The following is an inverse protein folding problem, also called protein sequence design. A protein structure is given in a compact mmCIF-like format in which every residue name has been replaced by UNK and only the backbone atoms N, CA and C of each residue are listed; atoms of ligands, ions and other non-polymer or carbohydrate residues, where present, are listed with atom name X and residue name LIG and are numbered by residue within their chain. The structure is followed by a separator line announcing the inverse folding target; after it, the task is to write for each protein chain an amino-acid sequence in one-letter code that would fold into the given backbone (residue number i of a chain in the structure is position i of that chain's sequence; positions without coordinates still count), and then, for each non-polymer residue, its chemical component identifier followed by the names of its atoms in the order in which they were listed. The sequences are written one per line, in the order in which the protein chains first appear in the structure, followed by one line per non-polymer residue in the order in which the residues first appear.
data_IF_964557443652
#
_entry.id   IF_964557443652
#
_cell.length_a   1.000
_cell.length_b   1.000
_cell.length_c   1.000
_cell.angle_alpha   90.00
_cell.angle_beta   90.00
_cell.angle_gamma   90.00
#
_symmetry.space_group_name_H-M   'P 1'
#
loop_
_entity.id
_entity.type
_entity.pdbx_description
1 polymer ?
#
# COMPACT_ATOMS: atom_id res chain seq x y z
N UNK A 1 1.16 19.52 6.69
CA UNK A 1 1.33 20.71 5.91
C UNK A 1 1.43 21.69 6.61
N UNK A 2 0.40 22.23 7.43
CA UNK A 2 0.10 22.84 8.32
C UNK A 2 1.44 23.54 9.67
N UNK A 3 1.56 22.15 10.03
CA UNK A 3 2.32 22.51 11.54
C UNK A 3 3.88 22.07 10.73
N UNK A 4 4.19 21.38 9.97
CA UNK A 4 5.74 21.88 9.37
C UNK A 4 6.10 23.44 8.47
N UNK A 5 4.88 23.78 8.17
CA UNK A 5 5.15 25.45 7.55
C UNK A 5 5.49 26.37 8.86
N UNK A 6 4.55 25.80 9.24
CA UNK A 6 4.47 27.33 11.23
C UNK A 6 6.32 26.77 11.65
N UNK A 7 6.31 25.37 11.89
CA UNK A 7 7.93 25.44 12.30
C UNK A 7 8.93 25.68 11.88
N UNK A 8 8.95 25.33 10.28
CA UNK A 8 9.95 25.71 9.08
C UNK A 8 10.22 27.68 9.55
N UNK A 9 8.93 28.38 9.25
CA UNK A 9 9.01 29.88 9.58
C UNK A 9 9.54 30.16 11.16
N UNK A 10 9.25 29.39 12.02
CA UNK A 10 10.18 29.74 13.38
C UNK A 10 11.64 28.93 13.04
N UNK A 11 12.12 28.79 11.87
CA UNK A 11 13.73 27.92 11.91
C UNK A 11 13.51 26.84 12.52
N UNK A 12 12.56 25.95 12.70
CA UNK A 12 12.62 25.15 13.54
C UNK A 12 12.78 24.15 12.44
N UNK A 13 14.28 22.71 12.67
CA UNK A 13 14.13 21.93 12.02
C UNK A 13 13.36 20.88 11.87
N UNK A 14 12.39 20.42 10.70
CA UNK A 14 10.98 19.75 10.94
C UNK A 14 11.58 18.75 9.93
N UNK A 15 11.44 17.39 10.75
CA UNK A 15 10.90 15.87 10.11
C UNK A 15 9.83 15.66 9.48
N UNK A 16 9.39 15.33 8.47
CA UNK A 16 8.41 14.95 8.33
C UNK A 16 7.96 13.30 7.63
N UNK A 17 7.65 12.28 8.61
CA UNK A 17 7.81 10.74 8.03
C UNK A 17 6.75 10.54 7.72
N UNK A 18 7.24 10.09 6.30
CA UNK A 18 6.25 9.28 5.43
C UNK A 18 6.86 9.21 4.09
N UNK A 19 6.18 8.18 3.69
CA UNK A 19 5.97 7.70 1.95
C UNK A 19 5.55 8.55 1.01
N UNK A 20 4.36 9.29 1.41
CA UNK A 20 3.92 10.20 0.45
C UNK A 20 4.64 11.55 -0.55
N UNK A 21 4.74 10.86 -1.53
CA UNK A 21 5.29 11.99 -2.06
C UNK A 21 4.86 13.16 -2.62
N UNK A 22 3.92 13.58 -2.20
CA UNK A 22 2.62 14.99 -2.35
C UNK A 22 3.36 15.81 -1.49
N UNK A 23 3.90 15.54 -0.36
CA UNK A 23 4.67 16.10 0.71
C UNK A 23 5.86 16.61 0.06
N UNK A 24 6.60 16.20 -0.78
CA UNK A 24 8.03 16.57 -1.46
C UNK A 24 7.55 18.38 -1.20
N UNK A 25 6.84 18.42 -1.77
CA UNK A 25 6.37 20.13 -2.09
C UNK A 25 6.62 21.00 -1.01
N UNK A 26 6.53 20.43 0.53
CA UNK A 26 6.72 20.94 1.62
C UNK A 26 8.52 21.58 1.84
N UNK A 27 8.98 20.44 1.23
CA UNK A 27 10.43 20.17 1.06
C UNK A 27 11.05 21.77 1.18
N UNK A 28 12.14 22.12 2.24
CA UNK A 28 12.63 23.41 2.17
C UNK A 28 13.91 23.33 3.04
N UNK A 29 15.02 24.11 2.98
CA UNK A 29 16.29 24.57 4.09
C UNK A 29 15.63 24.34 5.73
N UNK A 30 14.59 23.68 6.20
CA UNK A 30 13.81 23.64 7.65
C UNK A 30 13.28 22.09 7.74
N UNK A 31 12.49 22.14 6.30
CA UNK A 31 11.72 20.39 6.49
C UNK A 31 12.22 19.59 5.41
N UNK A 32 12.54 18.40 5.27
CA UNK A 32 12.98 17.08 4.92
C UNK A 32 11.91 16.01 5.60
N UNK A 33 11.48 15.18 4.39
CA UNK A 33 10.73 13.67 4.30
C UNK A 33 11.64 12.91 4.96
N UNK A 34 11.69 11.98 5.54
CA UNK A 34 12.02 10.86 5.92
C UNK A 34 10.88 9.40 5.63
N UNK A 35 11.33 8.80 4.30
CA UNK A 35 10.52 7.25 4.45
C UNK A 35 11.14 6.01 5.42
N UNK A 36 10.55 6.06 6.52
CA UNK A 36 10.98 5.23 7.71
C UNK A 36 10.90 3.74 7.53
N UNK A 37 10.03 3.04 5.87
CA UNK A 37 10.20 1.62 5.88
C UNK A 37 10.91 1.54 4.67
N UNK A 38 11.82 2.61 3.87
CA UNK A 38 12.89 2.60 2.97
C UNK A 38 14.23 3.12 3.57
N UNK A 39 14.35 3.97 4.53
CA UNK A 39 15.05 5.00 5.32
C UNK A 39 15.79 6.01 4.17
N UNK A 40 15.02 6.28 3.00
CA UNK A 40 15.07 7.05 2.37
C UNK A 40 14.62 8.76 2.64
N UNK A 41 15.62 9.24 2.50
CA UNK A 41 15.27 10.88 3.11
C UNK A 41 15.31 11.96 1.70
N UNK A 42 14.22 12.80 1.95
CA UNK A 42 14.25 13.44 0.97
C UNK A 42 14.73 15.29 1.36
N UNK A 43 15.51 15.42 1.40
CA UNK A 43 16.27 17.08 1.82
C UNK A 43 15.77 17.97 -0.12
N UNK A 44 16.11 19.01 -0.15
CA UNK A 44 15.82 20.01 -1.67
C UNK A 44 16.83 18.88 -2.50
N UNK A 45 18.24 18.46 -2.31
CA UNK A 45 18.67 17.38 -3.30
C UNK A 45 18.14 16.63 -3.75
N UNK A 46 17.49 15.85 -2.44
CA UNK A 46 16.84 14.18 -2.38
C UNK A 46 15.98 14.50 -3.60
N UNK A 47 14.73 15.84 -3.11
CA UNK A 47 14.04 16.05 -4.51
C UNK A 47 14.56 16.12 -5.87
N UNK A 48 14.94 16.83 -5.83
CA UNK A 48 15.60 16.99 -7.56
C UNK A 48 16.58 15.83 -8.19
N UNK A 49 16.88 14.72 -6.96
CA UNK A 49 17.67 13.71 -7.89
C UNK A 49 16.35 12.68 -8.02
N UNK A 50 15.50 12.62 -7.07
CA UNK A 50 13.96 11.62 -7.57
C UNK A 50 13.18 12.13 -8.24
N UNK A 51 12.47 13.56 -8.71
CA UNK A 51 12.19 13.84 -9.30
C UNK A 51 12.31 14.88 -10.64
N UNK A 52 13.58 15.08 -10.69
CA UNK A 52 14.15 15.74 -11.96
C UNK A 52 13.50 17.26 -11.42
N UNK A 53 13.02 18.26 -10.65
CA UNK A 53 12.40 18.86 -10.92
C UNK A 53 12.37 19.08 -9.06
N UNK A 54 12.57 20.68 -8.57
CA UNK A 54 13.03 21.56 -7.14
C UNK A 54 11.39 20.76 -6.68
N UNK A 55 11.47 21.29 -4.83
CA UNK A 55 10.46 21.33 -4.18
C UNK A 55 8.79 21.85 -4.50
N UNK A 56 9.30 22.98 -5.33
CA UNK A 56 8.21 24.33 -5.51
C UNK A 56 7.42 23.79 -6.94
N UNK A 57 8.09 22.83 -7.51
CA UNK A 57 7.66 22.60 -8.69
C UNK A 57 7.00 21.34 -8.71
N UNK A 58 7.41 20.64 -7.46
CA UNK A 58 6.24 19.34 -7.48
C UNK A 58 4.93 19.13 -7.65
N UNK A 59 3.93 20.22 -7.03
CA UNK A 59 2.68 20.11 -7.67
C UNK A 59 2.54 20.16 -8.97
N UNK A 60 3.23 20.94 -9.55
CA UNK A 60 3.37 21.26 -11.21
C UNK A 60 3.45 20.03 -12.08
N UNK A 61 4.78 18.96 -11.10
CA UNK A 61 4.97 18.28 -12.17
C UNK A 61 4.67 16.51 -11.89
N UNK A 62 3.10 16.78 -10.39
CA UNK A 62 2.28 15.80 -10.70
C UNK A 62 1.39 16.18 -11.44
N UNK A 63 0.60 17.49 -11.26
CA UNK A 63 -0.21 17.84 -12.13
C UNK A 63 -0.15 17.32 -13.90
N UNK A 64 1.30 17.15 -14.28
CA UNK A 64 1.24 16.83 -15.89
C UNK A 64 2.07 15.41 -15.33
N UNK A 65 2.14 14.45 -14.68
CA UNK A 65 2.17 13.14 -14.43
C UNK A 65 1.01 12.34 -14.24
N UNK A 66 0.13 13.04 -13.53
CA UNK A 66 -1.04 12.37 -12.48
C UNK A 66 -0.08 11.87 -11.61
N UNK A 67 -1.41 11.42 -10.22
CA UNK A 67 -0.87 10.62 -9.42
C UNK A 67 -1.93 9.02 -9.63
N UNK A 68 -1.88 7.92 -10.01
CA UNK A 68 -3.02 6.86 -9.78
C UNK A 68 -2.90 6.51 -8.51
N UNK A 69 -2.19 6.64 -7.53
CA UNK A 69 -2.85 6.11 -6.27
C UNK A 69 -4.18 7.07 -5.59
N UNK A 70 -3.58 8.20 -5.38
CA UNK A 70 -4.60 9.74 -5.46
C UNK A 70 -6.35 9.24 -6.82
N UNK A 71 -5.57 8.88 -7.41
CA UNK A 71 -6.79 8.23 -9.07
C UNK A 71 -6.74 10.47 -9.36
N UNK A 72 -5.46 10.74 -9.67
CA UNK A 72 -5.55 12.19 -9.89
C UNK A 72 -4.68 11.96 -11.43
N UNK A 73 -5.98 12.26 -12.69
CA UNK A 73 -5.46 12.36 -13.79
C UNK A 73 -4.32 13.32 -14.18
N UNK A 74 -3.38 12.91 -14.70
CA UNK A 74 -2.45 13.79 -15.45
C UNK A 74 -2.56 13.73 -16.94
N UNK A 75 -1.36 14.50 -18.03
CA UNK A 75 -1.88 15.03 -19.24
C UNK A 75 -1.44 12.83 -19.95
N UNK A 76 -2.38 12.79 -20.53
CA UNK A 76 -2.27 11.48 -21.27
C UNK A 76 -0.99 11.42 -22.05
N UNK A 77 -0.07 10.38 -21.59
CA UNK A 77 1.18 10.05 -22.23
C UNK A 77 2.38 10.78 -22.12
N UNK A 78 2.21 12.21 -20.97
CA UNK A 78 2.80 12.81 -20.51
C UNK A 78 3.87 11.92 -19.25
N UNK A 79 4.90 11.28 -19.07
CA UNK A 79 5.68 10.58 -18.22
C UNK A 79 6.42 11.83 -17.65
N UNK A 80 6.96 11.31 -16.62
CA UNK A 80 8.23 12.43 -15.54
C UNK A 80 9.52 13.06 -16.95
N UNK A 81 9.80 11.85 -17.90
CA UNK A 81 10.80 12.95 -18.10
C UNK A 81 9.57 14.39 -19.39
N UNK A 82 8.80 14.10 -20.15
CA UNK A 82 8.39 15.13 -20.56
C UNK A 82 7.93 16.42 -19.62
N UNK A 83 7.45 15.86 -18.36
CA UNK A 83 7.25 16.84 -17.35
C UNK A 83 8.21 17.41 -17.26
N UNK A 84 9.50 17.15 -16.15
CA UNK A 84 10.66 17.58 -16.05
C UNK A 84 11.20 18.34 -17.46
N UNK A 85 11.18 17.96 -18.68
CA UNK A 85 11.92 18.69 -19.53
C UNK A 85 10.58 20.06 -19.60
N UNK A 86 9.43 20.32 -20.12
CA UNK A 86 8.42 21.15 -19.90
C UNK A 86 8.49 22.33 -18.92
N UNK A 87 8.38 21.37 -17.68
CA UNK A 87 9.18 22.51 -16.60
C UNK A 87 10.71 23.25 -16.53
N UNK A 88 11.59 22.38 -17.19
CA UNK A 88 12.84 23.16 -17.60
C UNK A 88 13.10 24.18 -18.80
N UNK A 89 11.57 23.89 -19.35
CA UNK A 89 11.96 24.55 -21.03
C UNK A 89 10.88 26.06 -20.24
N UNK A 90 9.82 25.60 -19.89
CA UNK A 90 8.56 27.27 -19.72
C UNK A 90 8.88 27.76 -18.12
N UNK A 91 9.19 26.78 -17.37
CA UNK A 91 9.46 27.31 -15.62
C UNK A 91 8.44 26.54 -15.40
N UNK A 92 6.90 27.05 -15.64
CA UNK A 92 6.00 26.71 -14.46
C UNK A 92 4.98 25.72 -15.26
N UNK A 93 3.90 25.46 -14.59
CA UNK A 93 2.63 24.94 -15.25
C UNK A 93 2.09 26.17 -15.78
N UNK A 94 1.46 27.18 -15.00
CA UNK A 94 0.98 27.92 -15.74
C UNK A 94 1.51 28.73 -17.14
N UNK A 95 3.22 28.72 -17.24
CA UNK A 95 3.85 28.85 -18.26
C UNK A 95 3.47 27.72 -19.81
N UNK A 96 3.13 26.54 -18.95
CA UNK A 96 2.77 25.34 -20.38
C UNK A 96 1.61 25.51 -20.64
N UNK A 97 0.58 25.76 -19.82
CA UNK A 97 -1.14 26.36 -20.30
C UNK A 97 -0.82 27.51 -21.19
N UNK A 98 -0.31 28.71 -20.82
CA UNK A 98 -0.28 29.67 -22.06
C UNK A 98 0.70 29.33 -23.06
N UNK A 99 1.64 28.46 -23.43
CA UNK A 99 2.05 27.75 -24.52
C UNK A 99 1.58 26.71 -24.97
N UNK A 100 0.48 26.38 -24.46
CA UNK A 100 -0.21 24.90 -24.99
C UNK A 100 -0.46 24.74 -26.32
N UNK A 101 -0.86 25.83 -27.07
CA UNK A 101 -1.07 26.00 -28.26
C UNK A 101 0.10 25.99 -29.35
N UNK A 102 1.36 26.14 -28.81
CA UNK A 102 2.76 25.77 -29.57
C UNK A 102 3.44 24.83 -29.58
N UNK A 103 2.88 23.85 -28.26
CA UNK A 103 3.75 22.61 -28.11
C UNK A 103 2.94 21.24 -29.28
N UNK A 104 3.72 20.89 -29.88
CA UNK A 104 3.56 19.93 -31.13
C UNK A 104 3.53 18.37 -30.85
N UNK A 105 2.56 17.96 -31.48
CA UNK A 105 2.56 16.27 -31.36
C UNK A 105 1.65 15.77 -30.68
N UNK A 106 1.37 14.88 -30.47
CA UNK A 106 -0.14 14.11 -29.29
C UNK A 106 -0.17 14.58 -27.89
N UNK A 107 1.48 14.59 -27.26
CA UNK A 107 1.12 15.20 -26.25
C UNK A 107 0.68 16.55 -25.99
N UNK A 108 1.27 17.32 -26.95
CA UNK A 108 0.38 18.38 -27.29
C UNK A 108 -0.76 18.74 -26.92
N UNK A 109 -1.58 17.76 -28.01
CA UNK A 109 -3.04 17.27 -28.53
C UNK A 109 -3.61 16.95 -26.78
N UNK A 110 -2.77 15.94 -25.99
CA UNK A 110 -3.34 15.39 -24.79
C UNK A 110 -3.11 16.79 -23.95
N UNK A 111 -2.35 17.57 -23.82
CA UNK A 111 -2.23 18.80 -23.03
C UNK A 111 -3.64 19.72 -23.24
N UNK A 112 -4.27 20.40 -24.16
CA UNK A 112 -4.74 20.90 -24.63
C UNK A 112 -6.37 20.01 -24.30
N UNK A 113 -6.54 19.09 -24.21
CA UNK A 113 -7.43 18.30 -23.55
C UNK A 113 -7.56 18.45 -22.13
N UNK A 114 -6.48 18.46 -21.50
CA UNK A 114 -6.37 18.34 -20.12
C UNK A 114 -6.24 19.85 -19.55
N UNK A 115 -6.57 20.87 -20.24
CA UNK A 115 -6.46 22.39 -19.63
C UNK A 115 -7.92 22.69 -19.04
N UNK A 116 -9.08 22.00 -19.10
CA UNK A 116 -10.37 22.35 -17.68
C UNK A 116 -10.14 21.88 -16.85
N UNK A 117 -9.31 20.26 -16.91
CA UNK A 117 -9.03 19.57 -15.36
C UNK A 117 -7.90 20.32 -14.21
N UNK A 118 -6.88 21.05 -14.53
CA UNK A 118 -5.97 21.76 -13.84
C UNK A 118 -6.25 22.35 -13.00
N UNK A 119 -7.05 23.42 -12.99
CA UNK A 119 -7.74 23.93 -11.46
C UNK A 119 -8.33 22.90 -10.39
N UNK A 120 -8.88 21.73 -10.84
CA UNK A 120 -9.03 20.69 -9.49
C UNK A 120 -8.26 20.13 -9.33
N UNK A 121 -7.16 19.63 -10.64
CA UNK A 121 -5.57 18.40 -10.34
C UNK A 121 -4.99 19.40 -9.55
N UNK A 122 -4.83 20.49 -9.68
CA UNK A 122 -3.88 21.46 -8.70
C UNK A 122 -4.76 21.70 -7.72
N UNK A 123 -6.27 22.01 -7.13
CA UNK A 123 -6.36 22.05 -6.03
C UNK A 123 -6.47 20.50 -4.81
N UNK A 124 -6.26 19.79 -5.45
CA UNK A 124 -6.11 18.13 -4.94
C UNK A 124 -5.28 18.12 -4.61
N UNK A 125 -3.75 18.38 -5.49
CA UNK A 125 -2.49 18.00 -4.99
C UNK A 125 -1.71 19.36 -4.66
N UNK A 126 -2.51 20.40 -3.78
CA UNK A 126 -1.50 21.19 -2.80
C UNK A 126 -1.86 21.05 -1.04
N UNK A 127 -0.66 21.12 -1.13
CA UNK A 127 -1.10 20.35 0.48
C UNK A 127 -1.38 21.71 0.87
N UNK A 128 -2.43 21.81 2.11
CA UNK A 128 -3.24 23.05 3.10
C UNK A 128 -1.73 23.12 3.85
N UNK A 129 -1.70 24.57 3.96
CA UNK A 129 -0.60 24.81 5.09
C UNK A 129 -1.31 25.51 5.94
N UNK A 130 -2.27 26.01 5.99
CA UNK A 130 -3.34 27.76 6.58
C UNK A 130 -4.39 26.65 7.38
N UNK A 131 -4.35 25.43 8.33
CA UNK A 131 -4.75 25.12 8.84
C UNK A 131 -5.03 25.67 10.56
N UNK A 132 -6.42 26.48 10.79
CA UNK A 132 -6.42 27.28 12.40
C UNK A 132 -6.37 26.50 13.25
N UNK A 133 -6.74 25.19 13.02
CA UNK A 133 -7.35 24.37 14.76
C UNK A 133 -6.60 22.99 14.76
N UNK A 134 -4.70 23.90 15.04
CA UNK A 134 -4.12 23.16 15.18
C UNK A 134 -3.35 23.19 16.67
N UNK A 135 -2.86 22.63 17.27
CA UNK A 135 -2.23 22.45 18.63
C UNK A 135 -1.32 24.20 18.46
N UNK A 136 -0.62 24.66 19.55
CA UNK A 136 0.29 25.64 19.24
C UNK A 136 2.04 24.78 19.27
N UNK A 137 2.73 25.14 18.47
CA UNK A 137 4.12 24.61 18.56
C UNK A 137 5.02 24.09 20.08
N UNK A 138 4.93 25.26 20.67
CA UNK A 138 5.17 24.62 21.91
C UNK A 138 4.87 23.83 22.79
N UNK A 139 3.20 23.68 22.88
CA UNK A 139 2.40 22.71 23.34
C UNK A 139 2.97 21.14 22.86
N UNK A 140 3.67 21.15 21.85
CA UNK A 140 3.89 20.12 21.35
C UNK A 140 5.05 19.16 21.87
N UNK A 141 5.23 18.46 23.11
CA UNK A 141 5.73 17.87 24.14
C UNK A 141 5.61 16.61 24.07
N UNK A 142 6.99 15.57 24.10
CA UNK A 142 6.86 14.19 24.28
C UNK A 142 6.49 13.79 25.41
N UNK A 143 5.47 13.34 25.58
CA UNK A 143 4.74 12.30 26.51
C UNK A 143 6.23 11.56 27.20
N UNK A 144 5.58 11.36 28.60
CA UNK A 144 6.51 10.26 28.80
C UNK A 144 6.08 9.03 28.62
N UNK A 145 6.75 7.99 28.68
CA UNK A 145 6.58 6.63 27.74
C UNK A 145 5.75 5.80 28.91
N UNK A 146 4.90 5.62 28.41
CA UNK A 146 3.95 4.60 29.00
C UNK A 146 4.15 2.98 29.04
N UNK A 147 5.39 2.83 29.88
CA UNK A 147 5.82 1.46 30.01
C UNK A 147 4.72 0.50 30.26
N UNK A 148 4.12 0.26 31.38
CA UNK A 148 3.04 -0.40 31.93
C UNK A 148 2.30 -0.89 30.24
N UNK A 149 1.85 0.20 30.39
CA UNK A 149 0.73 0.13 28.79
C UNK A 149 1.33 -0.35 27.81
N UNK A 150 2.78 -0.50 27.18
CA UNK A 150 3.33 -0.45 26.32
C UNK A 150 3.74 -2.57 26.56
N UNK A 151 3.85 -2.28 27.53
CA UNK A 151 4.56 -3.97 28.30
C UNK A 151 2.99 -4.66 27.89
N UNK A 152 2.08 -4.71 28.14
CA UNK A 152 0.37 -5.01 28.53
C UNK A 152 0.50 -5.24 27.15
N UNK A 153 0.43 -4.29 25.56
CA UNK A 153 0.04 -4.42 24.42
C UNK A 153 1.28 -5.39 23.69
N UNK A 154 2.44 -4.91 24.35
CA UNK A 154 3.21 -6.43 23.33
C UNK A 154 3.13 -7.97 23.69
N UNK A 155 2.97 -8.07 25.19
CA UNK A 155 2.46 -9.44 25.58
C UNK A 155 1.21 -9.88 25.20
N UNK A 156 0.22 -9.20 25.32
CA UNK A 156 -1.42 -9.26 24.50
C UNK A 156 -1.39 -9.77 22.89
N UNK A 157 -0.67 -8.64 22.00
CA UNK A 157 -0.16 -9.25 20.69
C UNK A 157 0.77 -9.95 20.18
N UNK A 158 2.04 -10.06 21.00
CA UNK A 158 2.83 -11.20 20.78
C UNK A 158 4.31 -10.57 20.10
N UNK A 159 4.34 -9.00 20.36
CA UNK A 159 5.56 -8.69 19.83
C UNK A 159 6.57 -8.55 20.35
N UNK A 160 7.06 -9.88 20.44
CA UNK A 160 8.38 -10.83 21.32
C UNK A 160 9.96 -9.69 21.61
N UNK A 161 9.81 -9.23 20.02
CA UNK A 161 11.22 -8.48 19.77
C UNK A 161 11.15 -6.70 20.45
N UNK A 162 9.58 -6.32 20.47
CA UNK A 162 9.71 -4.82 21.11
C UNK A 162 9.32 -5.36 22.74
N UNK A 163 9.08 -5.93 23.39
CA UNK A 163 8.43 -6.55 24.12
C UNK A 163 10.43 -6.71 25.10
N UNK A 164 11.15 -7.31 24.59
CA UNK A 164 12.77 -7.46 25.18
C UNK A 164 13.17 -6.32 24.74
N UNK A 165 13.22 -5.55 24.43
CA UNK A 165 13.48 -4.25 24.36
C UNK A 165 13.34 -3.10 24.80
N UNK A 166 11.56 -3.71 25.33
CA UNK A 166 11.05 -2.82 25.96
C UNK A 166 11.54 -2.98 27.71
N UNK A 167 11.76 -4.45 28.28
CA UNK A 167 12.39 -4.86 29.38
C UNK A 167 13.59 -5.09 29.66
N UNK A 168 14.56 -5.07 28.62
CA UNK A 168 15.97 -5.68 28.47
C UNK A 168 16.63 -7.28 28.68
N UNK A 169 15.53 -7.85 28.77
CA UNK A 169 15.75 -9.50 29.17
C UNK A 169 16.51 -9.44 27.63
N UNK A 170 17.79 -9.55 27.51
CA UNK A 170 18.86 -10.40 26.87
C UNK A 170 18.18 -12.08 26.38
N UNK A 171 17.99 -12.37 27.18
CA UNK A 171 17.59 -13.76 27.77
C UNK A 171 16.79 -14.53 26.86
N UNK A 172 15.31 -13.60 26.73
CA UNK A 172 14.54 -14.64 26.17
C UNK A 172 13.67 -15.04 24.56
N UNK A 173 14.91 -14.75 24.04
CA UNK A 173 14.95 -15.90 22.40
C UNK A 173 15.63 -16.61 22.49
N UNK A 174 15.36 -18.29 21.78
CA UNK A 174 16.61 -19.04 21.89
C UNK A 174 16.54 -18.26 20.43
N UNK A 175 18.08 -17.90 20.27
CA UNK A 175 18.68 -17.89 18.63
C UNK A 175 18.36 -18.45 17.76
N UNK A 176 17.24 -18.90 17.14
CA UNK A 176 16.87 -19.53 16.26
C UNK A 176 16.42 -18.11 14.91
N UNK A 177 17.19 -17.89 14.68
CA UNK A 177 17.45 -17.41 12.80
C UNK A 177 15.76 -17.88 12.58
N UNK A 178 15.08 -16.97 12.41
CA UNK A 178 13.67 -16.94 11.38
C UNK A 178 14.56 -16.52 10.28
N UNK A 179 15.39 -17.36 9.77
CA UNK A 179 15.59 -18.72 8.85
C UNK A 179 14.27 -18.86 8.81
N UNK A 180 13.51 -18.79 7.87
CA UNK A 180 12.87 -19.42 6.90
C UNK A 180 13.98 -20.55 6.36
N UNK A 181 14.30 -21.39 6.92
CA UNK A 181 15.16 -22.95 6.54
C UNK A 181 14.10 -23.18 5.44
N UNK A 182 14.36 -22.59 4.15
CA UNK A 182 13.54 -23.42 3.11
C UNK A 182 14.84 -24.30 2.80
N UNK A 183 14.76 -25.48 3.69
CA UNK A 183 15.64 -26.82 4.09
C UNK A 183 14.78 -28.02 4.08
N UNK A 184 13.94 -27.90 3.97
CA UNK A 184 12.87 -29.31 2.93
C UNK A 184 12.51 -28.69 1.19
N UNK A 185 13.99 -29.12 0.68
CA UNK A 185 12.88 -29.10 -0.92
C UNK A 185 11.71 -29.76 -0.60
N UNK A 186 10.83 -28.46 -1.83
CA UNK A 186 9.75 -28.53 -1.76
C UNK A 186 9.62 -29.87 -2.37
N UNK A 187 8.68 -30.88 -1.71
CA UNK A 187 8.50 -32.13 -2.05
C UNK A 187 8.71 -32.29 -3.29
N UNK A 188 8.90 -32.46 -4.25
CA UNK A 188 9.03 -32.86 -5.46
C UNK A 188 7.53 -33.11 -5.64
N UNK A 189 6.39 -32.70 -6.46
CA UNK A 189 5.30 -33.12 -6.66
C UNK A 189 5.29 -33.96 -7.73
N UNK A 190 5.82 -35.36 -7.71
CA UNK A 190 5.69 -36.36 -8.46
C UNK A 190 5.48 -37.49 -7.24
N UNK A 191 4.51 -37.87 -6.52
CA UNK A 191 4.09 -39.12 -6.11
C UNK A 191 2.69 -39.08 -6.35
N UNK A 192 2.02 -40.20 -6.81
CA UNK A 192 1.17 -41.26 -7.49
C UNK A 192 0.20 -41.06 -6.18
N UNK A 193 -0.11 -40.62 -4.72
CA UNK A 193 -0.67 -40.89 -3.88
C UNK A 193 -1.24 -39.15 -3.13
N UNK A 194 -1.86 -38.28 -4.11
CA UNK A 194 -2.12 -37.01 -3.22
C UNK A 194 -3.31 -37.29 -3.91
N UNK A 195 -4.40 -37.49 -2.76
CA UNK A 195 -5.57 -36.98 -2.69
C UNK A 195 -6.96 -35.69 -2.42
N UNK A 196 -6.85 -35.32 -3.78
CA UNK A 196 -7.11 -34.11 -4.11
C UNK A 196 -8.95 -34.67 -4.27
N UNK A 197 -9.71 -33.81 -3.75
CA UNK A 197 -11.15 -34.23 -4.14
C UNK A 197 -11.72 -32.76 -4.73
N UNK A 198 -12.60 -32.90 -5.58
CA UNK A 198 -13.79 -31.98 -5.26
C UNK A 198 -15.07 -32.17 -4.71
N UNK A 199 -15.78 -31.48 -3.99
CA UNK A 199 -16.36 -32.11 -2.92
C UNK A 199 -17.89 -31.35 -3.78
N UNK A 200 -19.03 -32.42 -4.34
CA UNK A 200 -19.61 -32.12 -4.87
C UNK A 200 -21.44 -32.54 -4.66
N UNK A 201 -21.23 -33.01 -3.14
CA UNK A 201 -22.41 -33.72 -2.49
C UNK A 201 -22.36 -33.26 -1.29
N UNK A 202 -23.92 -33.53 -0.35
CA UNK A 202 -23.84 -33.18 1.38
C UNK A 202 -22.82 -34.21 1.70
N UNK A 203 -23.16 -35.44 0.95
CA UNK A 203 -22.09 -36.57 1.76
C UNK A 203 -20.92 -36.06 1.98
N UNK A 204 -20.25 -35.86 0.86
CA UNK A 204 -18.77 -35.62 0.70
C UNK A 204 -18.25 -34.20 1.76
N UNK A 205 -19.46 -33.11 1.75
CA UNK A 205 -19.43 -31.82 2.82
C UNK A 205 -18.90 -32.59 4.29
N UNK A 206 -20.12 -33.09 4.54
CA UNK A 206 -19.74 -33.98 5.96
C UNK A 206 -18.73 -34.50 6.57
N UNK A 207 -18.46 -35.23 5.25
CA UNK A 207 -16.91 -36.42 5.74
C UNK A 207 -15.66 -35.30 5.88
N UNK A 208 -15.95 -34.36 4.73
CA UNK A 208 -14.75 -33.31 5.21
C UNK A 208 -14.73 -32.21 6.24
N UNK A 209 -16.01 -32.00 6.54
CA UNK A 209 -16.54 -31.24 7.43
C UNK A 209 -15.55 -32.10 8.69
N UNK A 210 -15.55 -33.41 9.10
CA UNK A 210 -15.15 -34.39 10.23
C UNK A 210 -14.02 -34.24 9.84
N UNK A 211 -13.44 -34.46 9.04
CA UNK A 211 -11.67 -34.59 8.67
C UNK A 211 -11.39 -33.26 8.92
N UNK A 212 -11.73 -31.99 8.77
CA UNK A 212 -11.34 -30.88 8.98
C UNK A 212 -11.15 -30.81 10.66
N UNK A 213 -12.58 -31.00 11.35
CA UNK A 213 -12.71 -30.77 12.68
C UNK A 213 -11.54 -31.87 13.63
N UNK A 214 -11.32 -32.87 12.69
CA UNK A 214 -10.41 -33.88 13.84
C UNK A 214 -9.17 -33.65 13.68
N UNK A 215 -8.89 -32.35 12.45
CA UNK A 215 -7.05 -32.31 12.48
C UNK A 215 -6.72 -30.60 13.01
N UNK A 216 -5.55 -31.27 13.54
CA UNK A 216 -4.40 -30.23 15.02
C UNK A 216 -4.29 -28.40 13.69
N UNK A 217 -4.32 -28.71 12.70
CA UNK A 217 -3.98 -27.35 11.81
C UNK A 217 -5.04 -27.91 10.56
N UNK A 218 -5.32 -26.84 9.53
CA UNK A 218 -6.21 -26.69 8.45
C UNK A 218 -5.72 -25.58 7.66
N UNK A 219 -5.33 -25.40 6.42
CA UNK A 219 -4.81 -24.60 5.67
C UNK A 219 -5.98 -24.35 4.64
N UNK A 220 -6.68 -23.09 4.72
CA UNK A 220 -7.69 -22.74 4.01
C UNK A 220 -7.48 -21.63 3.06
N UNK A 221 -7.89 -21.75 1.85
CA UNK A 221 -7.89 -20.79 0.79
C UNK A 221 -9.00 -20.52 0.27
N UNK A 222 -9.35 -19.35 -0.60
CA UNK A 222 -10.67 -18.95 -1.70
C UNK A 222 -10.09 -18.21 -3.11
N UNK A 223 -11.17 -18.47 -3.28
CA UNK A 223 -11.57 -18.10 -4.60
C UNK A 223 -12.50 -17.52 -5.46
N UNK A 224 -12.31 -16.12 -5.84
CA UNK A 224 -13.22 -15.28 -5.81
C UNK A 224 -13.40 -14.52 -7.01
N UNK A 225 -14.53 -14.32 -7.19
CA UNK A 225 -14.93 -13.27 -8.77
C UNK A 225 -13.64 -11.73 -8.73
N UNK A 226 -13.39 -11.52 -7.81
CA UNK A 226 -12.24 -10.33 -8.36
C UNK A 226 -11.18 -10.10 -7.58
N UNK A 227 -10.28 -9.44 -7.92
CA UNK A 227 -9.60 -9.11 -6.83
C UNK A 227 -9.64 -7.58 -5.70
N UNK A 228 -10.72 -6.81 -6.35
CA UNK A 228 -11.22 -5.51 -5.47
C UNK A 228 -12.12 -6.57 -4.38
N UNK A 229 -11.82 -6.34 -3.05
CA UNK A 229 -12.34 -6.95 -1.82
C UNK A 229 -13.83 -6.84 -1.57
N UNK A 230 -14.19 -5.17 -1.57
CA UNK A 230 -15.22 -5.07 -1.47
C UNK A 230 -16.39 -5.50 -2.52
N UNK A 231 -16.33 -6.01 -3.62
CA UNK A 231 -17.10 -6.19 -4.77
C UNK A 231 -16.60 -8.18 -4.82
N UNK A 232 -16.07 -8.55 -4.50
CA UNK A 232 -15.17 -9.76 -4.95
C UNK A 232 -16.40 -10.56 -3.85
N UNK A 233 -16.90 -11.82 -5.03
CA UNK A 233 -17.83 -12.84 -4.48
C UNK A 233 -16.91 -13.90 -4.12
N UNK A 234 -17.22 -14.52 -3.16
CA UNK A 234 -16.48 -15.97 -2.80
C UNK A 234 -17.39 -16.90 -4.31
N UNK A 235 -16.71 -17.95 -4.67
CA UNK A 235 -16.98 -18.97 -5.95
C UNK A 235 -16.54 -19.94 -5.52
N UNK A 236 -15.32 -20.45 -4.71
CA UNK A 236 -15.02 -21.63 -3.68
C UNK A 236 -13.92 -21.18 -3.04
N UNK A 237 -14.04 -22.30 -2.13
CA UNK A 237 -12.67 -22.76 -1.05
C UNK A 237 -12.35 -23.67 -1.12
N UNK A 238 -11.31 -23.88 -0.75
CA UNK A 238 -9.85 -25.19 -0.92
C UNK A 238 -9.62 -25.51 0.65
N UNK A 239 -9.42 -27.14 1.41
CA UNK A 239 -8.68 -27.09 2.47
C UNK A 239 -7.93 -28.23 2.70
N UNK A 240 -7.24 -28.43 2.82
CA UNK A 240 -5.73 -28.59 3.10
C UNK A 240 -5.60 -28.94 4.69
N UNK A 241 -5.77 -30.29 5.23
CA UNK A 241 -5.02 -31.04 6.43
C UNK A 241 -3.79 -31.64 6.98
N UNK A 242 -3.28 -32.21 5.70
CA UNK A 242 -2.17 -32.86 5.51
C UNK A 242 -1.67 -32.35 3.80
N UNK A 243 -0.22 -32.88 4.33
CA UNK A 243 0.85 -32.37 2.30
C UNK A 243 0.20 -33.40 1.65
N UNK A 244 -0.37 -33.38 0.76
CA UNK A 244 -1.12 -34.26 -0.30
C UNK A 244 -2.48 -34.35 -0.02
N UNK A 245 -3.45 -34.03 1.17
CA UNK A 245 -4.65 -34.31 1.67
C UNK A 245 -5.34 -33.01 1.43
N UNK A 246 -6.06 -32.83 0.32
CA UNK A 246 -7.04 -31.62 -0.07
C UNK A 246 -8.37 -31.93 -0.52
N UNK A 247 -9.12 -30.81 -0.37
CA UNK A 247 -10.33 -31.15 -1.39
C UNK A 247 -10.28 -29.69 -1.59
N UNK A 248 -11.69 -29.29 -2.41
CA UNK A 248 -11.91 -28.08 -3.31
C UNK A 248 -13.80 -28.20 -3.01
N UNK A 249 -14.45 -27.10 -2.39
CA UNK A 249 -15.75 -26.69 -2.31
C UNK A 249 -16.02 -25.63 -3.66
N UNK A 250 -16.03 -26.43 -4.34
CA UNK A 250 -17.09 -25.18 -5.66
C UNK A 250 -18.65 -24.25 -5.23
N UNK A 251 -18.31 -23.47 -5.27
CA UNK A 251 -19.85 -22.22 -4.50
C UNK A 251 -20.84 -21.99 -5.52
N UNK A 252 -20.02 -21.02 -6.46
CA UNK A 252 -20.50 -20.16 -7.56
C UNK A 252 -20.47 -19.62 -9.07
N UNK A 253 -19.36 -21.76 -9.33
CA UNK A 253 -18.66 -21.64 -10.76
C UNK A 253 -19.57 -20.98 -11.74
N UNK A 254 -19.46 -21.02 -12.72
CA UNK A 254 -20.59 -20.06 -14.06
C UNK A 254 -19.81 -20.27 -15.07
N UNK A 255 -19.30 -21.81 -15.77
CA UNK A 255 -19.02 -22.20 -16.84
C UNK A 255 -19.93 -23.19 -17.45
N UNK A 256 -19.37 -23.21 -18.96
CA UNK A 256 -19.77 -24.10 -19.49
C UNK A 256 -20.03 -25.64 -19.58
N UNK A 257 -20.37 -26.15 -19.18
CA UNK A 257 -19.99 -27.85 -18.72
C UNK A 257 -19.89 -28.11 -17.10
N UNK A 258 -20.15 -27.11 -16.24
CA UNK A 258 -19.82 -26.96 -15.01
C UNK A 258 -20.52 -28.34 -14.26
N UNK A 259 -20.08 -29.27 -13.47
CA UNK A 259 -20.71 -30.29 -12.61
C UNK A 259 -21.99 -29.46 -11.40
N UNK A 260 -22.79 -29.78 -11.09
CA UNK A 260 -23.91 -29.43 -10.35
C UNK A 260 -23.34 -29.17 -9.04
N UNK A 261 -23.37 -27.96 -8.07
CA UNK A 261 -22.32 -27.30 -7.20
C UNK A 261 -23.34 -27.58 -6.33
N UNK A 262 -23.26 -28.10 -4.88
CA UNK A 262 -23.81 -27.92 -3.43
C UNK A 262 -24.09 -26.63 -3.46
N UNK A 263 -25.46 -25.72 -3.04
CA UNK A 263 -26.34 -25.04 -2.70
C UNK A 263 -25.51 -23.57 -2.07
N UNK A 264 -25.34 -22.69 -2.21
CA UNK A 264 -24.13 -22.13 -1.26
C UNK A 264 -24.75 -22.16 0.19
N UNK A 265 -26.03 -21.70 0.36
CA UNK A 265 -26.21 -21.68 2.04
C UNK A 265 -25.81 -23.20 2.41
N UNK A 266 -25.51 -24.18 1.96
CA UNK A 266 -25.60 -24.95 2.66
C UNK A 266 -24.22 -25.29 3.30
N UNK A 267 -22.99 -25.18 2.03
CA UNK A 267 -22.14 -25.05 2.44
C UNK A 267 -21.85 -23.97 3.58
N UNK A 268 -21.99 -22.89 3.55
CA UNK A 268 -22.14 -21.55 5.22
C UNK A 268 -23.01 -22.43 5.86
N UNK A 269 -23.53 -22.83 5.99
CA UNK A 269 -24.60 -23.69 8.04
C UNK A 269 -23.38 -24.05 8.27
#
# INVERSE_FOLDING_TARGET
GSLGTQAAAQGIKTIISTGDKDLAQLVNDHVQLVNTMTSEVLDHQGVVSKFGVSPEKIVDYLALVGDSVDNVPGVEKCGPKTAVKWLSEFGSLDAIIANAASIKGVVGENLRKALPNFPLTRDLLTVRTNLSSLPALDSLQLGKEDYASLKAIYERYGFRTWLRELTGDEKAIPKGDIRIQTTNPAPSLGSSDAAYETVLSEEALERWISIIEASSLTSFDTETTSLHEMQAQLVGGSFCVEPCIACYIPLAHRYAGMPEQIPFDTVLA
#
